data_IF_379106221033
#
_entry.id   IF_379106221033
#
_cell.length_a   1.000
_cell.length_b   1.000
_cell.length_c   1.000
_cell.angle_alpha   90.00
_cell.angle_beta   90.00
_cell.angle_gamma   90.00
#
_symmetry.space_group_name_H-M   'P 1'
#
loop_
_entity.id
_entity.type
_entity.pdbx_description
1 polymer ?
#
# COMPACT_ATOMS: atom_id res chain seq x y z
N UNK A 1 -0.32 -1.32 4.01
CA UNK A 1 0.74 -1.45 5.11
C UNK A 1 2.20 -2.34 5.39
N UNK A 2 2.62 -3.56 4.94
CA UNK A 2 3.85 -3.97 5.13
C UNK A 2 4.90 -3.11 5.06
N UNK A 3 4.83 -2.07 3.70
CA UNK A 3 5.85 -0.85 3.60
C UNK A 3 5.67 0.43 4.03
N UNK A 4 4.81 0.48 4.95
CA UNK A 4 4.04 1.85 5.21
C UNK A 4 3.96 1.70 6.83
N UNK A 5 3.57 0.91 7.55
CA UNK A 5 3.04 0.58 8.83
C UNK A 5 4.95 0.67 9.64
N UNK A 6 5.67 -0.36 9.49
CA UNK A 6 6.97 -0.23 10.22
C UNK A 6 7.60 0.72 10.24
N UNK A 7 7.16 1.46 9.38
CA UNK A 7 8.06 3.33 9.55
C UNK A 7 7.48 3.86 10.37
N UNK A 8 5.79 4.61 10.15
CA UNK A 8 4.97 5.28 10.92
C UNK A 8 4.75 4.92 12.31
N UNK A 9 4.14 3.23 12.34
CA UNK A 9 3.52 3.17 13.63
C UNK A 9 4.42 1.42 14.19
N UNK A 10 6.11 1.53 13.84
CA UNK A 10 6.60 0.62 14.49
C UNK A 10 6.31 -0.40 15.91
N UNK A 11 5.37 0.46 16.72
CA UNK A 11 4.73 -0.36 17.65
C UNK A 11 3.91 -1.33 17.60
N UNK A 12 2.87 -0.71 16.52
CA UNK A 12 2.01 -1.74 16.18
C UNK A 12 2.22 -3.13 15.59
N UNK A 13 2.02 -4.41 17.00
CA UNK A 13 2.13 -5.93 16.67
C UNK A 13 1.20 -5.83 15.42
N UNK A 14 1.46 -6.31 14.22
CA UNK A 14 1.05 -6.85 13.01
C UNK A 14 1.11 -7.50 12.44
N UNK A 15 2.66 -7.73 12.16
CA UNK A 15 3.24 -8.78 11.74
C UNK A 15 4.22 -9.66 12.27
N UNK A 16 4.90 -11.00 12.12
CA UNK A 16 5.25 -11.82 12.64
C UNK A 16 5.53 -12.17 14.41
N UNK A 17 5.75 -11.06 14.66
CA UNK A 17 5.35 -10.68 16.52
C UNK A 17 4.31 -11.65 16.38
N UNK A 18 3.03 -11.23 15.84
CA UNK A 18 1.85 -12.17 15.92
C UNK A 18 2.12 -13.47 15.98
N UNK A 19 2.20 -14.43 17.06
CA UNK A 19 2.69 -16.14 17.15
C UNK A 19 1.71 -16.63 15.81
N UNK A 20 0.27 -16.33 15.49
CA UNK A 20 -0.41 -17.06 14.41
C UNK A 20 -0.40 -16.49 13.11
N UNK A 21 0.76 -15.55 12.85
CA UNK A 21 0.87 -15.15 11.51
C UNK A 21 1.81 -16.15 10.47
N UNK A 22 1.39 -16.74 9.88
CA UNK A 22 2.43 -17.92 8.70
C UNK A 22 2.80 -17.31 8.04
N UNK A 23 2.47 -16.17 7.09
CA UNK A 23 3.27 -15.39 6.18
C UNK A 23 2.35 -13.56 6.18
N UNK A 24 3.15 -13.41 5.00
CA UNK A 24 2.77 -11.98 4.82
C UNK A 24 3.36 -11.37 3.58
N UNK A 25 2.26 -10.87 2.80
CA UNK A 25 2.75 -9.81 1.32
C UNK A 25 2.49 -8.60 1.68
N UNK A 26 3.09 -8.09 0.47
CA UNK A 26 3.44 -6.55 0.55
C UNK A 26 3.86 -6.13 -1.13
N UNK A 27 3.12 -5.57 -1.39
CA UNK A 27 3.41 -5.03 -2.67
C UNK A 27 4.25 -3.75 -3.06
N UNK A 28 6.12 -3.68 -3.46
CA UNK A 28 6.57 -2.97 -3.63
C UNK A 28 6.10 -1.93 -4.69
N UNK A 29 5.39 -1.96 -5.15
CA UNK A 29 4.66 -0.76 -6.01
C UNK A 29 3.86 -0.03 -5.28
N UNK A 30 3.44 -0.31 -4.56
CA UNK A 30 2.47 0.51 -3.54
C UNK A 30 3.59 1.61 -2.48
N UNK A 31 2.91 1.23 -1.37
CA UNK A 31 4.33 2.38 -0.51
C UNK A 31 5.71 1.75 -0.14
N UNK A 32 6.19 0.54 -1.00
CA UNK A 32 7.29 -0.03 -1.56
C UNK A 32 8.26 1.31 -2.10
N UNK A 33 7.57 2.04 -3.32
CA UNK A 33 8.03 3.18 -3.99
C UNK A 33 8.79 2.97 -4.78
N UNK A 34 7.97 1.40 -5.92
CA UNK A 34 8.71 1.09 -7.14
C UNK A 34 7.39 1.65 -7.99
N UNK A 35 8.10 1.62 -9.28
CA UNK A 35 7.00 1.40 -10.21
C UNK A 35 6.59 -0.26 -10.65
N UNK A 36 5.11 0.05 -11.48
CA UNK A 36 4.20 -1.56 -11.08
C UNK A 36 5.20 -2.64 -11.35
N UNK A 37 5.28 -3.29 -10.90
CA UNK A 37 5.70 -4.79 -11.37
C UNK A 37 6.10 -5.97 -10.51
N UNK A 38 6.48 -5.22 -8.91
CA UNK A 38 6.98 -5.97 -7.71
C UNK A 38 6.46 -5.95 -6.82
N UNK A 39 6.30 -7.38 -6.01
CA UNK A 39 5.45 -8.39 -4.91
C UNK A 39 6.13 -8.75 -3.84
N UNK A 40 5.96 -9.06 -3.07
CA UNK A 40 7.06 -9.70 -1.85
C UNK A 40 6.25 -10.55 -0.99
N UNK A 41 6.64 -12.22 -0.66
CA UNK A 41 5.87 -13.00 0.23
C UNK A 41 6.86 -13.21 0.63
N UNK A 42 6.47 -13.55 2.40
CA UNK A 42 7.70 -14.28 3.41
C UNK A 42 6.62 -15.12 3.92
N UNK A 43 7.17 -16.48 4.37
CA UNK A 43 6.07 -17.03 5.42
C UNK A 43 7.29 -17.12 6.44
N UNK A 44 6.74 -17.18 7.62
CA UNK A 44 7.93 -17.25 8.93
C UNK A 44 8.75 -18.51 9.07
N UNK A 45 8.52 -19.29 8.44
CA UNK A 45 9.24 -20.52 8.52
C UNK A 45 8.72 -21.56 7.60
N UNK A 46 9.93 -22.50 7.31
CA UNK A 46 9.59 -23.48 5.95
C UNK A 46 8.41 -24.59 6.24
N UNK A 47 8.38 -24.58 7.06
CA UNK A 47 6.83 -25.99 7.56
C UNK A 47 5.82 -25.20 6.98
N UNK A 48 5.80 -24.35 7.08
CA UNK A 48 4.01 -23.58 6.50
C UNK A 48 4.26 -23.55 5.09
N UNK A 49 4.97 -23.79 4.60
CA UNK A 49 5.11 -24.03 2.51
C UNK A 49 5.65 -25.45 2.19
N UNK A 50 4.21 -25.93 1.92
CA UNK A 50 4.27 -27.28 1.44
C UNK A 50 4.98 -27.69 0.37
N UNK A 51 6.17 -28.45 0.20
CA UNK A 51 7.14 -28.84 -0.46
C UNK A 51 6.94 -29.12 -1.94
N UNK A 52 5.57 -29.60 -1.89
CA UNK A 52 4.74 -29.90 -3.54
C UNK A 52 5.40 -28.53 -4.58
N UNK A 53 5.12 -27.49 -3.51
CA UNK A 53 4.42 -26.06 -4.52
C UNK A 53 6.28 -25.86 -4.80
N UNK A 54 7.15 -26.23 -4.25
CA UNK A 54 8.20 -25.53 -4.30
C UNK A 54 9.18 -26.54 -5.36
N UNK A 55 9.57 -25.35 -6.53
CA UNK A 55 10.15 -26.01 -7.51
C UNK A 55 11.77 -25.65 -7.27
N UNK A 56 12.50 -26.62 -7.95
CA UNK A 56 13.81 -26.65 -7.84
C UNK A 56 14.73 -25.97 -9.67
N UNK A 57 15.61 -24.90 -8.25
CA UNK A 57 16.66 -24.62 -10.15
C UNK A 57 17.66 -24.52 -9.51
N UNK A 58 18.31 -24.81 -11.14
CA UNK A 58 20.17 -25.08 -10.86
C UNK A 58 20.45 -23.91 -10.90
N UNK A 59 21.70 -23.65 -9.87
CA UNK A 59 22.36 -22.50 -9.55
C UNK A 59 23.70 -22.84 -8.84
N UNK A 60 24.82 -22.15 -9.25
CA UNK A 60 26.04 -22.22 -8.93
C UNK A 60 26.62 -23.99 -8.84
N UNK A 61 26.06 -24.63 -9.68
CA UNK A 61 26.81 -26.35 -9.53
C UNK A 61 25.38 -27.10 -8.70
N UNK A 62 24.38 -25.80 -7.66
CA UNK A 62 23.49 -26.31 -6.48
C UNK A 62 22.19 -25.99 -6.64
N UNK A 63 20.95 -26.49 -6.29
CA UNK A 63 19.86 -25.90 -6.63
C UNK A 63 19.33 -25.14 -5.52
N UNK A 64 18.51 -23.91 -5.76
CA UNK A 64 17.62 -23.09 -5.59
C UNK A 64 16.14 -23.58 -5.40
N UNK A 65 15.76 -23.58 -4.31
CA UNK A 65 14.15 -23.31 -4.29
C UNK A 65 13.37 -22.24 -5.01
N UNK A 66 12.36 -22.26 -5.32
CA UNK A 66 11.43 -21.70 -6.43
C UNK A 66 10.07 -21.43 -6.05
N UNK A 67 9.14 -20.36 -5.36
CA UNK A 67 8.11 -20.62 -5.64
C UNK A 67 7.25 -19.32 -6.25
N UNK A 68 6.83 -19.99 -7.68
CA UNK A 68 6.59 -18.82 -8.28
C UNK A 68 5.31 -19.49 -9.40
N UNK A 69 4.31 -18.62 -9.52
CA UNK A 69 3.41 -19.13 -10.94
C UNK A 69 3.99 -18.18 -11.90
N UNK A 70 4.39 -17.23 -12.02
CA UNK A 70 5.35 -16.30 -13.36
C UNK A 70 6.80 -17.23 -13.39
N UNK A 71 6.52 -17.25 -14.95
CA UNK A 71 8.34 -17.63 -14.95
C UNK A 71 9.03 -16.77 -15.36
N UNK A 72 9.05 -16.17 -16.63
CA UNK A 72 9.81 -15.09 -17.44
C UNK A 72 9.63 -14.03 -16.97
N UNK A 73 10.07 -12.95 -16.50
CA UNK A 73 9.74 -11.31 -16.44
C UNK A 73 10.51 -10.40 -16.37
N UNK A 74 10.41 -9.17 -15.82
CA UNK A 74 11.24 -8.02 -16.06
C UNK A 74 12.31 -7.95 -14.44
N UNK A 75 13.66 -8.15 -14.09
CA UNK A 75 14.16 -7.87 -13.34
C UNK A 75 14.12 -6.25 -12.57
N UNK A 76 13.74 -5.61 -13.46
CA UNK A 76 13.81 -3.97 -13.14
C UNK A 76 13.74 -3.90 -12.18
N UNK A 77 12.26 -4.14 -11.53
CA UNK A 77 11.38 -3.35 -10.38
C UNK A 77 12.11 -4.14 -8.90
N UNK A 78 12.58 -5.16 -9.40
CA UNK A 78 13.83 -5.90 -8.18
C UNK A 78 15.01 -5.73 -8.10
N UNK A 79 15.52 -4.47 -9.13
CA UNK A 79 16.92 -4.06 -8.96
C UNK A 79 15.76 -2.68 -8.30
N UNK A 80 14.70 -2.27 -8.50
CA UNK A 80 14.62 -0.79 -8.24
C UNK A 80 14.26 -0.49 -6.86
N UNK A 81 13.59 -1.74 -6.32
CA UNK A 81 13.17 -1.98 -4.97
C UNK A 81 14.86 -1.83 -3.97
N UNK A 82 15.77 -3.00 -4.32
CA UNK A 82 16.87 -2.99 -3.94
C UNK A 82 17.55 -1.76 -3.87
N UNK A 83 17.24 -1.07 -5.05
CA UNK A 83 17.89 0.27 -4.94
C UNK A 83 17.46 1.26 -4.26
N UNK A 84 16.07 1.40 -4.16
CA UNK A 84 15.62 1.79 -2.66
C UNK A 84 15.66 1.86 -1.29
N UNK A 85 15.90 0.27 -0.83
CA UNK A 85 15.82 0.32 0.31
C UNK A 85 17.52 0.63 0.39
N UNK A 86 18.60 0.30 0.17
CA UNK A 86 20.02 1.08 0.09
C UNK A 86 19.98 2.65 -0.25
N UNK A 87 19.06 3.35 -0.54
CA UNK A 87 19.55 4.39 -1.21
C UNK A 87 18.62 5.57 -0.16
N UNK A 88 17.37 5.17 0.40
CA UNK A 88 16.72 5.50 1.53
C UNK A 88 17.12 5.00 2.98
N UNK A 89 17.34 3.73 2.95
CA UNK A 89 17.45 3.18 4.52
C UNK A 89 15.78 3.26 5.15
N UNK A 90 16.04 2.63 6.27
CA UNK A 90 14.85 3.11 7.04
C UNK A 90 14.73 4.72 7.40
N UNK A 91 15.64 5.66 7.58
CA UNK A 91 15.14 6.89 7.90
C UNK A 91 14.62 7.91 6.52
N UNK A 92 15.11 7.59 5.64
CA UNK A 92 14.44 7.77 4.23
C UNK A 92 12.90 7.62 4.11
N UNK A 93 12.92 6.46 3.96
CA UNK A 93 11.63 5.34 4.23
C UNK A 93 10.63 6.53 5.03
N UNK A 94 11.01 6.66 6.48
CA UNK A 94 10.07 6.96 7.35
C UNK A 94 10.29 8.65 7.02
N UNK A 95 10.99 9.19 6.80
CA UNK A 95 10.74 11.05 6.36
C UNK A 95 9.77 11.04 4.70
N UNK A 96 9.69 9.80 4.15
CA UNK A 96 8.69 10.09 2.91
C UNK A 96 7.40 9.47 3.27
N UNK A 97 7.41 8.64 4.26
CA UNK A 97 5.57 7.99 4.66
C UNK A 97 5.25 9.55 5.44
N UNK A 98 6.40 9.98 6.51
CA UNK A 98 6.14 11.00 7.22
C UNK A 98 5.24 11.99 6.81
N UNK A 99 5.38 12.36 5.64
CA UNK A 99 5.02 13.50 4.60
C UNK A 99 3.74 13.08 3.99
N UNK A 100 3.98 12.05 3.73
CA UNK A 100 2.81 11.05 2.67
C UNK A 100 1.43 11.49 3.95
N UNK A 101 1.77 11.03 4.89
CA UNK A 101 0.95 11.00 5.89
C UNK A 101 0.01 12.67 6.20
N UNK A 102 0.95 13.45 6.44
CA UNK A 102 0.88 14.65 6.67
C UNK A 102 0.24 15.61 5.72
N UNK A 103 0.20 15.05 4.42
CA UNK A 103 -0.61 15.61 3.78
C UNK A 103 -2.01 15.26 3.52
N UNK A 104 -2.36 13.82 3.96
CA UNK A 104 -3.29 12.80 4.11
C UNK A 104 -4.42 13.48 5.29
N UNK A 105 -3.49 14.18 6.21
CA UNK A 105 -4.04 14.31 7.14
C UNK A 105 -4.87 16.10 6.96
N UNK A 106 -4.08 16.75 6.20
CA UNK A 106 -4.08 17.80 6.14
C UNK A 106 -5.57 17.91 4.75
N UNK A 107 -5.11 17.40 4.06
CA UNK A 107 -6.54 17.26 3.14
C UNK A 107 -7.78 16.40 3.94
N UNK A 108 -7.74 15.96 4.84
CA UNK A 108 -8.78 15.25 5.45
C UNK A 108 -9.39 16.63 6.53
N UNK A 109 -8.67 17.52 6.93
CA UNK A 109 -8.98 18.39 7.72
C UNK A 109 -9.79 19.69 6.95
N UNK A 110 -8.80 19.62 5.31
CA UNK A 110 -9.53 20.80 4.80
C UNK A 110 -10.89 20.44 3.84
N UNK A 111 -11.20 18.97 3.90
CA UNK A 111 -12.09 18.63 3.26
C UNK A 111 -13.15 18.88 4.02
N UNK A 112 -13.10 18.28 5.23
CA UNK A 112 -13.70 18.57 6.19
C UNK A 112 -14.55 20.24 6.85
N UNK A 113 -13.56 21.05 6.75
CA UNK A 113 -13.92 22.39 6.83
C UNK A 113 -15.13 22.94 6.03
N UNK A 114 -15.08 22.13 4.62
CA UNK A 114 -15.95 22.79 3.96
C UNK A 114 -17.00 22.39 4.40
N UNK A 115 -17.00 22.04 5.51
CA UNK A 115 -18.83 21.79 5.66
C UNK A 115 -19.33 20.74 5.01
N UNK A 116 -19.61 20.03 3.79
CA UNK A 116 -20.18 18.82 2.79
C UNK A 116 -19.86 18.01 3.02
N UNK A 117 -19.17 17.79 3.62
CA UNK A 117 -18.69 16.31 3.97
C UNK A 117 -18.51 15.36 5.30
N UNK A 118 -19.15 14.07 5.43
CA UNK A 118 -18.56 13.34 6.70
C UNK A 118 -17.31 12.63 6.31
N UNK A 119 -16.35 12.50 7.33
CA UNK A 119 -15.04 11.85 6.54
C UNK A 119 -15.49 10.69 7.39
N UNK A 120 -15.06 9.67 6.76
CA UNK A 120 -14.93 7.81 6.92
C UNK A 120 -13.93 8.16 7.18
N UNK A 121 -12.68 7.77 6.76
CA UNK A 121 -11.76 7.35 7.17
C UNK A 121 -10.55 8.79 7.25
N UNK A 122 -9.66 9.44 8.15
CA UNK A 122 -9.03 10.88 8.14
C UNK A 122 -7.78 10.89 7.59
N UNK A 123 -7.18 9.45 7.34
CA UNK A 123 -5.92 9.29 7.13
C UNK A 123 -4.66 8.69 7.75
N UNK A 124 -5.33 8.56 9.53
CA UNK A 124 -4.62 8.72 10.85
C UNK A 124 -4.16 6.98 10.50
N UNK A 125 -4.21 5.97 9.95
CA UNK A 125 -4.35 4.76 9.67
C UNK A 125 -3.21 4.76 8.32
N UNK A 126 -3.99 4.70 7.15
CA UNK A 126 -2.92 4.52 6.10
C UNK A 126 -3.18 5.42 5.84
N UNK A 127 -2.53 6.82 4.88
CA UNK A 127 -2.28 7.79 4.12
C UNK A 127 -3.87 7.80 2.71
N UNK A 128 -4.82 7.43 2.95
CA UNK A 128 -5.88 7.45 2.34
C UNK A 128 -6.58 8.24 2.77
N UNK A 129 -7.38 9.08 2.67
CA UNK A 129 -8.63 9.94 3.16
C UNK A 129 -10.35 9.53 2.32
N UNK A 130 -11.12 9.09 3.26
CA UNK A 130 -12.39 8.61 2.55
C UNK A 130 -13.30 9.43 3.03
N UNK A 131 -14.21 9.69 2.55
CA UNK A 131 -15.59 10.71 3.11
C UNK A 131 -16.73 10.79 2.07
N UNK A 132 -17.50 11.13 2.53
CA UNK A 132 -19.39 11.06 1.97
C UNK A 132 -19.78 12.02 2.30
N UNK A 133 -20.91 12.43 0.86
CA UNK A 133 -21.76 13.97 1.41
C UNK A 133 -22.93 13.80 3.06
N UNK A 134 -22.97 14.87 3.15
CA UNK A 134 -23.70 14.83 4.41
C UNK A 134 -25.37 14.41 4.19
N UNK A 135 -26.10 13.66 4.66
CA UNK A 135 -27.59 13.31 4.52
C UNK A 135 -28.11 14.54 4.06
N UNK A 136 -28.25 15.63 4.69
CA UNK A 136 -28.59 16.68 4.61
C UNK A 136 -28.83 17.95 3.83
N UNK A 137 -27.46 17.93 2.83
CA UNK A 137 -26.75 18.50 1.99
C UNK A 137 -27.91 18.60 0.56
N UNK A 138 -28.59 19.87 0.76
CA UNK A 138 -29.44 20.21 -0.01
C UNK A 138 -28.46 20.48 -1.60
N UNK A 139 -27.73 19.31 -2.19
CA UNK A 139 -27.20 20.12 -2.71
C UNK A 139 -27.43 19.11 -4.61
N UNK A 140 -27.71 19.83 -5.14
CA UNK A 140 -27.76 19.83 -6.26
C UNK A 140 -27.19 18.63 -7.52
N UNK A 141 -26.37 17.58 -6.84
CA UNK A 141 -24.73 17.20 -7.39
C UNK A 141 -24.53 16.12 -6.18
N UNK A 142 -23.93 15.14 -6.41
CA UNK A 142 -23.25 14.33 -6.20
C UNK A 142 -21.96 13.47 -5.98
N UNK A 143 -21.30 12.70 -5.33
CA UNK A 143 -20.03 12.30 -5.84
C UNK A 143 -19.30 11.72 -6.94
N UNK A 144 -20.07 11.51 -7.95
CA UNK A 144 -19.83 11.25 -9.11
C UNK A 144 -19.62 12.64 -10.01
N UNK A 145 -20.78 13.53 -9.78
CA UNK A 145 -20.38 14.87 -10.10
C UNK A 145 -19.43 15.48 -10.22
N UNK A 146 -18.63 15.08 -8.78
CA UNK A 146 -17.36 16.26 -8.16
C UNK A 146 -16.64 15.41 -8.90
N UNK A 147 -16.51 13.30 -8.98
CA UNK A 147 -15.22 13.23 -9.01
C UNK A 147 -15.03 13.45 -11.11
N UNK A 148 -15.99 13.78 -11.95
CA UNK A 148 -16.43 14.01 -13.31
C UNK A 148 -15.52 15.53 -13.56
N UNK A 149 -15.88 16.74 -12.65
CA UNK A 149 -15.10 17.91 -12.39
C UNK A 149 -14.06 17.72 -12.02
N UNK A 150 -13.30 16.99 -11.14
CA UNK A 150 -12.20 17.15 -10.66
C UNK A 150 -11.67 16.24 -12.06
N UNK A 151 -12.13 15.39 -12.55
CA UNK A 151 -11.17 14.57 -13.37
C UNK A 151 -10.87 16.06 -14.99
N UNK A 152 -12.13 16.95 -15.30
CA UNK A 152 -11.92 17.52 -16.40
C UNK A 152 -10.51 18.45 -15.50
N UNK A 153 -10.11 18.93 -14.30
CA UNK A 153 -9.28 19.72 -13.66
C UNK A 153 -7.97 18.45 -13.47
N UNK A 154 -7.83 17.89 -14.21
CA UNK A 154 -6.77 16.74 -14.63
C UNK A 154 -6.80 15.80 -13.11
N UNK A 155 -7.72 15.82 -11.76
CA UNK A 155 -7.74 14.86 -11.00
C UNK A 155 -8.92 13.83 -11.40
N UNK A 156 -7.90 12.44 -10.60
CA UNK A 156 -8.53 11.27 -10.36
C UNK A 156 -9.07 11.00 -9.00
N UNK A 157 -10.41 11.19 -9.02
CA UNK A 157 -11.14 10.43 -7.47
C UNK A 157 -11.95 9.47 -7.76
N UNK A 158 -11.71 8.05 -7.03
CA UNK A 158 -12.69 6.98 -6.79
C UNK A 158 -13.83 7.54 -6.36
N UNK A 159 -14.89 6.84 -6.72
CA UNK A 159 -16.68 6.97 -6.30
C UNK A 159 -17.29 5.58 -6.03
N UNK A 160 -17.71 4.86 -4.70
CA UNK A 160 -18.10 3.72 -4.67
C UNK A 160 -19.17 4.16 -4.46
N UNK A 161 -20.67 3.82 -4.77
CA UNK A 161 -22.09 3.99 -4.68
C UNK A 161 -22.04 3.31 -3.21
N UNK A 162 -22.35 3.66 -1.80
CA UNK A 162 -23.21 2.87 -0.80
C UNK A 162 -24.37 2.64 -1.21
N UNK A 163 -25.12 1.31 -1.59
CA UNK A 163 -26.92 0.94 -2.08
C UNK A 163 -27.25 1.00 -0.39
#
# INVERSE_FOLDING_TARGET
GGLYAPFVEPELEWDFRLKNVISINTSGHKYGLVYPGVGWVLWRDKKYLPEELIFKVSYLGGELPTMAINFSHSASQLIGQYYNFVRYGFDGYKAIHERTHKVAMYLAEEIEKTGMFEIMNDGSQLPIVCYKLKENSNLGWNLYDLADRLFNEGMASACLSTS
#
